data_IF_778817293125
#
_entry.id   IF_778817293125
#
_cell.length_a   1.000
_cell.length_b   1.000
_cell.length_c   1.000
_cell.angle_alpha   90.00
_cell.angle_beta   90.00
_cell.angle_gamma   90.00
#
_symmetry.space_group_name_H-M   'P 1'
#
loop_
_entity.id
_entity.type
_entity.pdbx_description
1 polymer ?
#
# COMPACT_ATOMS: atom_id res chain seq x y z
N UNK A 1 -0.90 18.03 -9.19
CA UNK A 1 -0.78 17.06 -7.96
C UNK A 1 0.07 16.13 -8.49
N UNK A 2 0.89 15.91 -7.75
CA UNK A 2 1.75 14.62 -7.88
C UNK A 2 1.41 13.24 -6.70
N UNK A 3 1.56 12.70 -7.32
CA UNK A 3 1.10 10.83 -6.10
C UNK A 3 2.30 10.18 -6.23
N UNK A 4 2.96 9.97 -5.21
CA UNK A 4 3.31 8.83 -4.97
C UNK A 4 3.20 7.98 -4.24
N UNK A 5 3.05 6.70 -4.79
CA UNK A 5 2.54 5.71 -4.03
C UNK A 5 4.17 4.74 -3.57
N UNK A 6 3.92 4.42 -2.09
CA UNK A 6 5.48 3.82 -1.98
C UNK A 6 4.99 2.15 -0.91
N UNK A 7 5.26 1.12 -1.86
CA UNK A 7 4.67 0.13 -1.33
C UNK A 7 5.82 -1.18 -1.68
N UNK A 8 5.53 -2.48 -1.89
CA UNK A 8 6.14 -3.68 -1.87
C UNK A 8 5.12 -4.14 -3.08
N UNK A 9 5.18 -5.59 -3.75
CA UNK A 9 4.93 -6.25 -4.77
C UNK A 9 3.47 -6.03 -4.81
N UNK A 10 2.69 -5.63 -4.03
CA UNK A 10 1.16 -5.64 -3.81
C UNK A 10 0.90 -4.06 -4.41
N UNK A 11 1.76 -3.37 -4.17
CA UNK A 11 1.66 -1.81 -4.68
C UNK A 11 2.01 -1.95 -6.41
N UNK A 12 3.06 -2.53 -6.45
CA UNK A 12 3.50 -3.13 -8.09
C UNK A 12 2.78 -3.24 -8.57
N UNK A 13 1.11 -3.75 -8.10
CA UNK A 13 0.36 -4.47 -8.88
C UNK A 13 1.06 -5.96 -9.41
N UNK A 14 1.56 -6.97 -8.76
CA UNK A 14 2.09 -8.26 -8.65
C UNK A 14 0.98 -9.09 -9.06
N UNK A 15 1.35 -10.06 -10.40
CA UNK A 15 -0.36 -10.64 -10.66
C UNK A 15 -1.29 -10.23 -11.30
N UNK A 16 -1.15 -9.23 -11.55
CA UNK A 16 -2.56 -8.21 -12.12
C UNK A 16 -1.95 -7.54 -13.83
N UNK A 17 -2.79 -8.44 -15.21
CA UNK A 17 -1.85 -7.87 -16.11
C UNK A 17 -2.33 -6.76 -16.52
N UNK A 18 -3.40 -5.92 -15.61
CA UNK A 18 -3.98 -4.71 -15.57
C UNK A 18 -2.90 -3.46 -15.02
N UNK A 19 -1.94 -4.11 -14.51
CA UNK A 19 -0.87 -3.06 -13.53
C UNK A 19 -1.07 -3.04 -12.24
N UNK A 20 -1.91 -3.40 -11.65
CA UNK A 20 -2.33 -3.72 -10.19
C UNK A 20 -3.19 -1.97 -10.05
N UNK A 21 -3.87 -2.46 -8.92
CA UNK A 21 -4.82 -0.85 -7.78
C UNK A 21 -3.86 0.36 -8.31
N UNK A 22 -2.51 0.53 -8.45
CA UNK A 22 -2.26 2.03 -8.74
C UNK A 22 -2.09 2.08 -10.30
N UNK A 23 -2.37 1.46 -10.77
CA UNK A 23 -2.36 1.34 -12.29
C UNK A 23 -3.91 2.06 -12.84
N UNK A 24 -4.41 1.44 -12.12
CA UNK A 24 -6.00 1.76 -12.13
C UNK A 24 -6.18 3.40 -11.25
N UNK A 25 -5.76 4.01 -10.78
CA UNK A 25 -6.22 4.80 -10.23
C UNK A 25 -5.63 5.84 -10.91
N UNK A 26 -4.31 5.46 -11.27
CA UNK A 26 -3.90 6.33 -12.49
C UNK A 26 -4.29 6.56 -13.88
N UNK A 27 -4.67 5.65 -14.14
CA UNK A 27 -5.85 5.83 -15.42
C UNK A 27 -6.35 6.32 -15.63
N UNK A 28 -8.08 6.59 -13.95
CA UNK A 28 -9.02 7.06 -13.40
C UNK A 28 -7.95 9.00 -13.91
N UNK A 29 -6.92 9.06 -12.74
CA UNK A 29 -6.90 10.57 -12.79
C UNK A 29 -6.36 11.18 -14.13
N UNK A 30 -5.53 10.31 -14.85
CA UNK A 30 -5.30 10.58 -15.89
C UNK A 30 -5.81 10.83 -16.78
N UNK A 31 -7.46 10.12 -16.56
CA UNK A 31 -8.91 10.47 -17.52
C UNK A 31 -8.91 11.92 -16.97
N UNK A 32 -9.07 12.41 -15.79
CA UNK A 32 -9.51 13.64 -15.17
C UNK A 32 -8.74 14.28 -15.72
N UNK A 33 -7.49 14.30 -15.34
CA UNK A 33 -6.05 15.46 -16.42
C UNK A 33 -6.79 15.97 -18.06
N UNK A 34 -7.20 15.04 -18.31
CA UNK A 34 -7.42 15.24 -20.17
C UNK A 34 -8.58 15.36 -19.62
N UNK A 35 -10.08 15.15 -19.29
CA UNK A 35 -10.89 16.30 -18.93
C UNK A 35 -11.18 17.62 -18.60
N UNK A 36 -10.60 17.74 -17.96
CA UNK A 36 -10.04 19.03 -16.81
C UNK A 36 -8.77 20.02 -18.37
N UNK A 37 -8.55 19.82 -18.99
CA UNK A 37 -7.49 20.30 -20.15
C UNK A 37 -8.45 20.30 -21.14
N UNK A 38 -9.25 19.42 -21.79
CA UNK A 38 -10.12 19.66 -22.62
C UNK A 38 -11.17 20.79 -22.14
N UNK A 39 -11.76 21.28 -21.03
CA UNK A 39 -12.67 21.95 -20.24
C UNK A 39 -11.82 23.33 -20.49
N UNK A 40 -10.08 23.44 -20.36
CA UNK A 40 -9.56 24.74 -20.50
C UNK A 40 -9.00 25.09 -19.01
N UNK A 41 -9.06 23.69 -18.24
CA UNK A 41 -8.38 23.89 -16.65
C UNK A 41 -6.98 22.86 -16.46
N UNK A 42 -6.26 23.62 -17.82
CA UNK A 42 -4.32 23.30 -17.86
C UNK A 42 -3.56 22.93 -16.60
N UNK A 43 -3.92 23.57 -15.49
CA UNK A 43 -3.53 23.19 -13.99
C UNK A 43 -3.81 22.50 -13.32
N UNK A 44 -4.77 21.42 -13.84
CA UNK A 44 -5.75 20.58 -12.73
C UNK A 44 -4.93 18.75 -13.57
N UNK A 45 -3.55 19.03 -13.43
CA UNK A 45 -3.31 17.87 -13.70
C UNK A 45 -2.53 16.64 -12.55
N UNK A 46 -3.46 15.23 -13.11
CA UNK A 46 -2.58 14.64 -11.89
C UNK A 46 -0.91 13.55 -12.54
N UNK A 47 -0.12 13.48 -11.99
CA UNK A 47 0.62 12.27 -12.33
C UNK A 47 0.81 11.24 -10.87
N UNK A 48 0.91 9.96 -11.38
CA UNK A 48 0.78 9.00 -10.40
C UNK A 48 2.22 8.40 -10.07
N UNK A 49 2.80 7.99 -9.48
CA UNK A 49 4.50 7.27 -9.00
C UNK A 49 3.89 5.76 -8.15
N UNK A 50 4.18 4.88 -8.89
CA UNK A 50 3.86 3.50 -8.79
C UNK A 50 5.32 3.16 -8.33
N UNK A 51 5.82 3.58 -6.98
CA UNK A 51 6.88 3.34 -6.22
C UNK A 51 6.87 1.58 -5.46
N UNK A 52 6.19 0.80 -5.71
CA UNK A 52 6.50 -0.20 -5.40
C UNK A 52 7.89 -1.04 -5.97
N UNK A 53 8.09 -2.31 -4.65
CA UNK A 53 9.04 -2.94 -4.94
C UNK A 53 8.81 -4.21 -4.65
N UNK A 54 9.08 -4.99 -5.00
CA UNK A 54 8.86 -6.50 -4.77
C UNK A 54 9.49 -7.02 -3.43
N UNK A 55 9.20 -7.31 -2.71
CA UNK A 55 9.62 -7.81 -1.34
C UNK A 55 10.27 -7.02 -0.44
N UNK A 56 9.76 -5.46 -0.68
CA UNK A 56 10.00 -4.39 0.30
C UNK A 56 9.00 -4.64 1.39
N UNK A 57 10.05 -3.92 2.76
CA UNK A 57 9.55 -3.87 3.90
C UNK A 57 9.48 -2.63 4.32
N UNK A 58 9.04 -2.19 5.60
CA UNK A 58 8.79 -0.45 5.78
C UNK A 58 10.37 0.26 6.19
N UNK A 59 11.53 -0.51 6.47
CA UNK A 59 12.80 0.11 6.62
C UNK A 59 13.25 0.40 5.14
N UNK A 60 12.61 -0.74 3.96
CA UNK A 60 13.33 -0.47 2.62
C UNK A 60 12.31 0.75 1.90
N UNK A 61 11.36 0.96 2.62
CA UNK A 61 10.79 2.48 2.35
C UNK A 61 11.48 3.33 2.66
N UNK A 62 11.53 3.65 3.86
CA UNK A 62 12.29 4.59 4.61
C UNK A 62 13.24 5.61 4.45
N UNK A 63 14.45 4.13 3.32
CA UNK A 63 15.70 4.43 3.40
C UNK A 63 15.32 5.09 1.81
N UNK A 64 14.46 4.76 0.73
CA UNK A 64 14.50 5.58 -0.20
C UNK A 64 13.40 6.60 -0.65
N UNK A 65 12.43 6.87 0.62
CA UNK A 65 11.58 7.60 0.39
C UNK A 65 11.72 8.96 -0.18
N UNK A 66 12.80 9.99 0.65
CA UNK A 66 12.88 11.28 0.47
C UNK A 66 13.79 11.38 -1.18
N UNK A 67 14.69 10.70 -1.38
CA UNK A 67 15.16 10.79 -2.80
C UNK A 67 14.10 10.44 -4.03
N UNK A 68 13.39 9.25 -3.54
CA UNK A 68 12.39 9.07 -4.77
C UNK A 68 11.58 10.16 -4.87
N UNK A 69 11.19 10.48 -4.09
CA UNK A 69 9.73 11.87 -3.30
C UNK A 69 10.73 13.30 -4.60
N UNK A 70 11.86 13.51 -3.99
CA UNK A 70 12.98 14.89 -4.43
C UNK A 70 13.23 14.66 -6.22
N UNK A 71 13.96 12.72 -6.52
CA UNK A 71 13.73 13.37 -8.01
C UNK A 71 12.73 13.42 -8.65
N UNK A 72 11.32 13.36 -8.45
CA UNK A 72 10.08 13.71 -9.44
C UNK A 72 9.78 14.74 -8.92
N UNK A 73 9.47 15.51 -7.64
CA UNK A 73 8.90 16.89 -6.87
C UNK A 73 9.19 18.03 -8.07
N UNK A 74 8.02 18.57 -8.55
CA UNK A 74 8.16 19.97 -9.29
C UNK A 74 7.36 21.03 -8.03
N UNK A 75 8.14 21.90 -7.70
CA UNK A 75 8.06 22.65 -5.93
C UNK A 75 6.59 23.97 -6.05
N UNK A 76 6.26 23.67 -7.67
CA UNK A 76 4.93 24.65 -7.57
C UNK A 76 3.63 23.61 -7.86
N UNK A 77 3.70 22.13 -7.49
CA UNK A 77 2.63 21.27 -7.48
C UNK A 77 2.45 20.75 -6.30
N UNK A 78 1.22 20.27 -5.49
CA UNK A 78 0.94 19.96 -4.54
C UNK A 78 1.30 18.28 -4.72
N UNK A 79 1.73 17.33 -3.41
CA UNK A 79 2.11 16.50 -3.43
C UNK A 79 1.26 15.49 -2.37
N UNK A 80 1.13 14.29 -2.96
CA UNK A 80 0.00 13.06 -1.86
C UNK A 80 1.55 11.88 -1.80
N UNK A 81 1.75 11.66 -0.78
CA UNK A 81 2.15 10.39 -0.67
C UNK A 81 1.61 9.53 0.21
N UNK A 82 1.14 7.96 -0.34
CA UNK A 82 0.62 6.46 0.06
C UNK A 82 1.35 6.16 0.42
N UNK A 83 1.26 5.29 1.49
CA UNK A 83 2.47 4.54 2.29
C UNK A 83 1.45 3.19 2.43
N UNK A 84 1.86 2.18 1.42
CA UNK A 84 1.17 0.82 1.21
C UNK A 84 1.91 -0.75 1.36
N UNK A 85 3.04 -0.41 2.67
CA UNK A 85 3.92 -1.66 2.88
C UNK A 85 3.34 -1.94 4.13
N UNK A 86 3.76 -3.21 4.83
CA UNK A 86 4.07 -3.79 5.75
C UNK A 86 3.44 -5.00 5.82
N UNK A 87 3.33 -5.50 4.96
CA UNK A 87 2.75 -7.24 4.58
C UNK A 87 3.89 -8.36 4.70
N UNK A 88 5.30 -7.45 4.26
CA UNK A 88 6.13 -8.37 4.41
C UNK A 88 7.38 -8.27 5.76
N UNK A 89 6.92 -7.41 6.60
CA UNK A 89 7.30 -7.27 8.15
C UNK A 89 6.57 -8.12 9.19
N UNK A 90 5.30 -8.52 8.69
CA UNK A 90 4.25 -9.41 9.50
C UNK A 90 4.80 -10.95 8.79
N UNK A 91 5.87 -11.38 8.31
CA UNK A 91 6.19 -12.73 8.35
C UNK A 91 6.74 -13.37 9.43
N UNK A 92 6.35 -14.57 9.63
CA UNK A 92 6.72 -15.50 9.85
C UNK A 92 7.21 -16.53 9.78
N UNK A 93 8.20 -17.48 10.29
CA UNK A 93 9.40 -18.29 10.54
C UNK A 93 8.77 -19.92 10.64
N UNK A 94 9.14 -20.57 9.95
CA UNK A 94 8.86 -22.04 10.46
C UNK A 94 8.04 -22.37 10.97
N UNK A 95 8.67 -21.55 12.59
CA UNK A 95 8.95 -22.20 13.80
C UNK A 95 7.28 -21.32 14.42
N UNK A 96 6.75 -20.34 13.61
CA UNK A 96 6.02 -19.54 14.07
C UNK A 96 6.54 -18.04 14.49
N UNK A 97 7.84 -17.96 14.89
CA UNK A 97 8.55 -17.12 15.27
C UNK A 97 8.18 -15.48 14.28
N UNK A 98 7.99 -14.60 14.67
CA UNK A 98 8.00 -13.46 14.02
C UNK A 98 9.45 -13.06 13.04
N UNK A 99 9.77 -12.85 11.95
CA UNK A 99 10.83 -12.35 11.75
C UNK A 99 11.19 -11.06 12.26
N UNK A 100 10.00 -9.97 12.22
CA UNK A 100 10.36 -8.86 13.00
C UNK A 100 9.49 -8.38 14.38
N UNK A 101 10.24 -7.94 15.18
CA UNK A 101 9.49 -7.44 16.44
C UNK A 101 8.48 -6.58 15.80
N UNK A 102 6.96 -6.38 16.16
CA UNK A 102 6.13 -5.60 16.16
C UNK A 102 5.69 -3.94 16.82
N UNK A 103 6.33 -4.11 17.91
CA UNK A 103 7.17 -2.82 18.64
C UNK A 103 8.02 -2.44 17.73
N UNK A 104 9.43 -2.76 17.22
CA UNK A 104 10.12 -2.40 16.30
C UNK A 104 9.69 -1.96 14.82
N UNK A 105 8.58 -3.05 14.53
CA UNK A 105 7.89 -2.28 13.35
C UNK A 105 7.47 -0.93 13.00
N UNK A 106 6.77 -0.89 14.28
CA UNK A 106 5.81 0.56 14.75
C UNK A 106 7.07 1.45 14.82
N UNK A 107 7.58 1.32 15.77
CA UNK A 107 9.24 2.59 15.47
C UNK A 107 9.51 2.88 14.48
N UNK A 108 9.80 1.80 13.36
CA UNK A 108 10.04 2.17 12.41
C UNK A 108 9.06 2.94 11.28
N UNK A 109 7.52 2.77 11.09
CA UNK A 109 6.51 2.89 10.73
C UNK A 109 6.42 4.46 10.95
N UNK A 110 6.75 4.67 12.60
CA UNK A 110 6.45 6.27 12.88
C UNK A 110 7.45 6.85 12.07
N UNK A 111 8.94 6.33 12.56
CA UNK A 111 10.16 7.02 11.40
C UNK A 111 9.31 7.53 9.87
N UNK A 112 8.86 6.52 9.35
CA UNK A 112 8.62 6.91 7.89
C UNK A 112 7.59 7.66 7.63
N UNK A 113 6.60 7.67 8.19
CA UNK A 113 5.33 8.44 8.63
C UNK A 113 6.10 10.29 9.12
N UNK A 114 6.87 10.14 10.10
CA UNK A 114 7.45 11.47 9.77
C UNK A 114 8.25 12.00 9.10
N UNK A 115 8.63 10.83 7.96
CA UNK A 115 9.55 11.29 7.17
C UNK A 115 9.05 11.40 5.41
N UNK A 116 7.89 11.11 5.71
CA UNK A 116 7.18 11.47 4.74
C UNK A 116 5.85 12.78 4.57
N UNK A 117 5.48 13.07 6.41
CA UNK A 117 5.06 14.59 6.89
C UNK A 117 6.28 15.52 6.16
N UNK A 118 7.54 15.11 6.50
CA UNK A 118 8.15 16.52 6.26
C UNK A 118 8.82 17.11 4.60
N UNK A 119 7.96 15.87 3.75
CA UNK A 119 7.93 16.04 2.08
C UNK A 119 6.57 16.71 1.55
N UNK A 120 5.54 16.41 2.25
CA UNK A 120 4.29 16.81 2.00
C UNK A 120 3.25 16.56 3.41
N UNK A 121 2.48 17.70 3.73
CA UNK A 121 0.96 17.61 4.24
C UNK A 121 -0.28 16.50 4.17
N UNK A 122 -0.14 15.89 3.16
CA UNK A 122 -1.19 14.83 2.38
C UNK A 122 -0.25 13.53 2.27
N UNK A 123 -0.63 13.02 3.45
CA UNK A 123 0.16 11.69 4.08
C UNK A 123 -0.79 10.49 4.05
N UNK A 124 -1.01 9.41 3.51
CA UNK A 124 -1.95 8.11 3.50
C UNK A 124 -1.64 7.09 3.86
N UNK A 125 -2.09 6.31 4.69
CA UNK A 125 -1.72 5.26 4.99
C UNK A 125 -2.49 4.00 5.06
N UNK A 126 -2.26 3.16 3.47
CA UNK A 126 -3.29 1.98 3.48
C UNK A 126 -2.94 0.90 4.59
N UNK A 127 -4.00 -0.06 4.85
CA UNK A 127 -3.83 -0.97 5.59
C UNK A 127 -3.09 -2.31 4.61
N UNK A 128 -2.94 -3.40 5.44
CA UNK A 128 -2.43 -4.21 5.32
C UNK A 128 -3.85 -5.36 4.39
N UNK A 129 -3.47 -6.10 3.42
CA UNK A 129 -4.84 -7.17 2.73
C UNK A 129 -4.35 -8.16 3.55
N UNK A 130 -5.57 -9.22 4.32
CA UNK A 130 -5.37 -10.62 4.42
C UNK A 130 -5.02 -11.72 3.45
N UNK A 131 -4.92 -12.75 4.19
CA UNK A 131 -4.40 -14.16 2.68
C UNK A 131 -5.14 -14.75 2.90
N UNK A 132 -4.88 -15.96 2.15
CA UNK A 132 -5.39 -17.38 2.12
C UNK A 132 -4.50 -18.31 3.10
N UNK A 133 -5.00 -18.50 4.09
CA UNK A 133 -3.67 -19.65 5.10
C UNK A 133 -3.47 -20.76 4.60
N UNK A 134 -4.27 -21.36 3.91
CA UNK A 134 -4.17 -22.67 3.45
C UNK A 134 -3.10 -22.56 2.18
N UNK A 135 -2.60 -21.36 1.70
CA UNK A 135 -1.70 -21.38 0.73
C UNK A 135 -0.18 -20.73 1.26
N UNK A 136 -0.28 -20.14 2.21
CA UNK A 136 0.64 -19.20 2.67
C UNK A 136 1.39 -19.37 4.28
N UNK A 137 0.92 -20.82 4.37
CA UNK A 137 1.23 -21.09 6.02
C UNK A 137 1.43 -22.85 6.02
N UNK A 138 2.84 -23.20 5.34
CA UNK A 138 3.75 -22.18 5.03
C UNK A 138 3.32 -21.73 3.41
N UNK A 139 4.32 -20.72 3.18
CA UNK A 139 4.24 -20.39 2.02
C UNK A 139 5.07 -21.21 0.67
N UNK A 140 4.41 -22.00 -0.20
CA UNK A 140 4.71 -23.15 -1.51
C UNK A 140 5.78 -22.03 -2.05
N UNK A 141 6.17 -20.82 -2.04
CA UNK A 141 7.04 -20.31 -3.19
C UNK A 141 8.25 -19.48 -1.96
N UNK A 142 8.29 -19.70 -0.74
CA UNK A 142 9.75 -19.98 0.14
C UNK A 142 10.00 -21.16 0.62
N UNK A 143 11.58 -21.09 0.28
CA UNK A 143 12.76 -22.07 0.28
C UNK A 143 13.22 -22.05 1.83
N UNK A 144 12.58 -21.45 2.70
CA UNK A 144 12.85 -20.60 4.44
C UNK A 144 11.89 -21.45 4.88
N UNK A 145 10.54 -21.79 4.02
CA UNK A 145 9.61 -21.53 5.42
C UNK A 145 8.71 -20.30 6.12
N UNK A 146 8.72 -19.00 4.95
CA UNK A 146 7.96 -18.29 5.56
C UNK A 146 6.58 -18.63 5.68
N UNK A 147 5.74 -18.14 6.12
CA UNK A 147 4.32 -17.78 6.77
C UNK A 147 4.05 -16.71 6.71
N UNK A 148 3.04 -16.57 6.11
CA UNK A 148 1.89 -15.51 6.10
C UNK A 148 0.21 -15.61 7.29
N UNK A 149 -0.01 -15.40 7.99
CA UNK A 149 -0.99 -15.33 8.85
C UNK A 149 -1.86 -14.21 8.97
N UNK A 150 -3.09 -14.00 8.72
CA UNK A 150 -4.24 -13.29 9.47
C UNK A 150 -3.80 -12.47 10.76
N UNK A 151 -3.75 -13.38 11.33
CA UNK A 151 -3.69 -12.94 13.04
C UNK A 151 -1.96 -11.98 13.37
N UNK A 152 -1.57 -12.44 12.47
CA UNK A 152 -0.27 -11.87 12.68
C UNK A 152 -0.15 -10.50 11.55
N UNK A 153 -1.11 -10.27 10.53
CA UNK A 153 -0.86 -9.11 9.73
C UNK A 153 -1.91 -8.61 10.11
N UNK A 154 -2.89 -8.33 10.78
CA UNK A 154 -3.71 -7.89 11.74
C UNK A 154 -3.25 -7.14 12.88
N UNK A 155 -1.99 -7.57 13.53
CA UNK A 155 -1.10 -7.36 14.92
C UNK A 155 -0.59 -6.01 13.98
N UNK A 156 0.39 -6.43 12.80
CA UNK A 156 1.10 -5.18 12.21
C UNK A 156 0.11 -4.38 11.57
N UNK A 157 -0.92 -4.17 11.35
CA UNK A 157 -2.36 -3.38 10.82
C UNK A 157 -2.92 -2.25 12.14
N UNK A 158 -2.99 -3.13 13.57
CA UNK A 158 -3.56 -2.38 14.39
C UNK A 158 -2.07 -1.26 14.78
N UNK A 159 -0.75 -1.64 14.25
CA UNK A 159 0.73 -0.80 14.81
C UNK A 159 0.17 -0.03 13.99
N UNK A 160 0.08 0.02 12.53
CA UNK A 160 0.00 1.16 11.70
C UNK A 160 -0.82 2.29 12.51
N UNK A 161 -2.09 1.57 12.01
CA UNK A 161 -3.67 2.38 12.74
C UNK A 161 -2.57 3.10 14.15
N UNK A 162 -2.47 2.64 14.70
CA UNK A 162 -2.04 3.28 15.87
C UNK A 162 -1.00 4.85 15.93
N UNK A 163 -0.27 3.96 14.69
CA UNK A 163 0.91 5.39 14.49
C UNK A 163 0.32 6.38 13.63
N UNK A 164 -0.77 5.98 13.06
CA UNK A 164 -1.37 7.06 12.22
C UNK A 164 -2.46 8.20 13.12
N UNK A 165 -2.90 7.49 13.68
CA UNK A 165 -3.70 8.02 15.03
C UNK A 165 -3.01 9.10 15.85
N UNK A 166 -1.68 8.72 16.01
CA UNK A 166 -0.47 9.58 17.13
C UNK A 166 0.36 10.60 16.28
N UNK A 167 0.25 9.98 15.20
CA UNK A 167 0.94 11.21 14.31
C UNK A 167 -0.13 12.05 13.35
N UNK A 168 -1.90 11.50 13.60
CA UNK A 168 -2.60 12.04 12.88
C UNK A 168 -2.35 12.15 11.21
N UNK A 169 -2.07 11.35 11.05
CA UNK A 169 -2.26 11.20 9.29
C UNK A 169 -3.68 9.73 9.56
N UNK A 170 -3.98 9.87 7.84
CA UNK A 170 -5.33 9.46 7.43
C UNK A 170 -4.93 7.71 7.51
N UNK A 171 -5.89 6.94 7.86
CA UNK A 171 -5.71 5.70 8.19
C UNK A 171 -6.54 5.12 7.07
N UNK A 172 -6.59 3.92 6.30
CA UNK A 172 -7.03 3.71 4.72
C UNK A 172 -7.51 1.70 5.66
N UNK A 173 -8.67 1.39 6.54
CA UNK A 173 -8.46 -0.10 6.83
C UNK A 173 -8.65 -0.51 5.31
N UNK A 174 -7.50 -1.92 5.35
CA UNK A 174 -8.28 -3.12 4.44
C UNK A 174 -8.85 -4.26 4.55
N UNK A 175 -7.90 -4.58 5.69
CA UNK A 175 -7.78 -6.12 6.61
C UNK A 175 -9.00 -6.61 6.53
N UNK A 176 -9.89 -6.10 7.26
CA UNK A 176 -11.12 -6.86 7.75
C UNK A 176 -12.11 -6.68 6.72
N UNK A 177 -12.01 -5.71 5.60
CA UNK A 177 -12.70 -6.21 4.33
C UNK A 177 -12.31 -7.08 3.39
N UNK A 178 -11.14 -7.00 3.28
CA UNK A 178 -10.22 -8.16 2.46
C UNK A 178 -10.82 -9.63 2.50
N UNK A 179 -10.49 -9.83 4.30
CA UNK A 179 -11.05 -11.10 4.76
C UNK A 179 -11.79 -11.87 4.56
N UNK A 180 -13.28 -10.51 5.14
CA UNK A 180 -14.79 -11.32 5.02
C UNK A 180 -14.60 -11.16 3.48
N UNK A 181 -14.98 -10.74 2.38
CA UNK A 181 -14.61 -11.35 1.13
C UNK A 181 -14.18 -12.61 0.70
N UNK A 182 -12.87 -13.11 1.45
CA UNK A 182 -12.38 -14.10 1.02
C UNK A 182 -13.29 -14.92 1.94
N UNK A 183 -13.70 -14.98 2.82
CA UNK A 183 -14.70 -15.87 3.97
C UNK A 183 -15.68 -16.35 3.27
N UNK A 184 -16.19 -14.98 2.53
CA UNK A 184 -17.79 -15.31 1.86
C UNK A 184 -17.23 -15.93 0.55
N UNK A 185 -16.29 -16.54 0.05
CA UNK A 185 -15.72 -17.39 -1.07
C UNK A 185 -15.25 -16.44 -2.18
N UNK A 186 -15.20 -15.40 -2.05
CA UNK A 186 -14.65 -14.29 -3.27
C UNK A 186 -12.99 -15.34 -3.39
N UNK A 187 -12.61 -15.34 -4.90
CA UNK A 187 -11.54 -15.14 -5.47
C UNK A 187 -10.84 -14.02 -5.36
N UNK A 188 -10.13 -13.58 -4.21
CA UNK A 188 -9.38 -11.95 -4.38
C UNK A 188 -8.20 -12.46 -4.68
N UNK A 189 -6.97 -13.25 -4.72
CA UNK A 189 -6.06 -13.74 -4.44
C UNK A 189 -5.09 -15.34 -5.80
N UNK A 190 -4.50 -14.28 -6.03
CA UNK A 190 -3.46 -15.61 -7.08
C UNK A 190 -2.44 -16.24 -6.88
N UNK A 191 -2.41 -16.18 -5.65
CA UNK A 191 -1.70 -17.38 -4.69
C UNK A 191 -1.28 -17.77 -3.66
N UNK A 192 -2.38 -17.18 -3.16
CA UNK A 192 -2.83 -16.53 -1.43
C UNK A 192 -1.94 -15.75 -0.66
N UNK A 193 -1.04 -14.85 -1.72
CA UNK A 193 -0.77 -13.73 -0.98
C UNK A 193 -1.23 -12.41 -1.50
N UNK A 194 -0.87 -12.76 -3.03
CA UNK A 194 -0.58 -11.21 -3.49
C UNK A 194 -2.77 -11.26 -4.63
N UNK A 195 -2.67 -10.00 -4.51
CA UNK A 195 -4.24 -10.01 -5.14
C UNK A 195 -4.08 -9.78 -6.49
N UNK A 196 -5.18 -10.41 -7.01
CA UNK A 196 -5.49 -11.31 -8.62
C UNK A 196 -6.48 -10.39 -8.85
N UNK A 197 -6.94 -9.70 -9.84
CA UNK A 197 -7.48 -8.80 -10.84
C UNK A 197 -8.35 -8.08 -10.00
N UNK A 198 -9.24 -9.16 -9.34
CA UNK A 198 -10.79 -8.74 -8.40
C UNK A 198 -9.71 -7.92 -6.83
N UNK A 199 -8.68 -8.52 -6.99
CA UNK A 199 -8.69 -8.04 -5.55
C UNK A 199 -7.48 -6.96 -5.67
N UNK A 200 -7.29 -6.32 -6.93
CA UNK A 200 -6.58 -5.23 -6.88
C UNK A 200 -7.64 -3.92 -7.48
N UNK A 201 -9.08 -4.36 -7.87
CA UNK A 201 -10.32 -3.56 -8.13
C UNK A 201 -10.89 -3.52 -6.54
N UNK A 202 -10.61 -4.59 -5.95
CA UNK A 202 -11.29 -3.95 -4.78
C UNK A 202 -10.47 -2.69 -3.95
N UNK A 203 -8.86 -2.99 -3.85
CA UNK A 203 -7.95 -1.92 -3.80
C UNK A 203 -8.18 -0.37 -4.14
N UNK A 204 -8.23 -0.51 -5.24
CA UNK A 204 -8.36 0.79 -6.54
C UNK A 204 -9.23 1.12 -5.77
N UNK A 205 -10.64 0.55 -5.80
CA UNK A 205 -12.01 1.16 -5.14
C UNK A 205 -12.15 1.86 -4.14
N UNK A 206 -11.22 1.31 -2.69
CA UNK A 206 -11.10 1.63 -1.24
C UNK A 206 -10.18 3.03 -1.57
N UNK A 207 -9.40 3.15 -2.56
CA UNK A 207 -8.11 4.38 -2.25
C UNK A 207 -9.21 5.47 -3.31
N UNK A 208 -9.48 5.14 -4.40
CA UNK A 208 -10.67 6.25 -5.22
C UNK A 208 -11.67 6.96 -4.16
N UNK A 209 -12.07 6.06 -3.71
CA UNK A 209 -13.60 6.28 -2.39
C UNK A 209 -12.85 7.29 -0.67
N UNK A 210 -11.37 6.96 -0.70
CA UNK A 210 -10.67 7.13 0.61
C UNK A 210 -10.31 8.84 0.23
N UNK A 211 -8.99 8.87 -0.74
CA UNK A 211 -8.56 9.66 -0.84
C UNK A 211 -8.75 10.49 -2.33
N UNK A 212 -8.69 9.87 -3.61
CA UNK A 212 -8.77 10.43 -5.06
C UNK A 212 -9.81 11.18 -5.09
N UNK A 213 -11.06 10.86 -4.30
CA UNK A 213 -12.58 11.68 -4.65
C UNK A 213 -12.76 13.16 -3.50
N UNK A 214 -11.62 13.24 -2.78
CA UNK A 214 -11.13 14.11 -1.64
C UNK A 214 -10.19 14.81 -2.03
N UNK A 215 -9.68 14.71 -3.15
CA UNK A 215 -8.38 15.67 -3.91
C UNK A 215 -9.57 15.90 -4.89
#
# INVERSE_FOLDING_TARGET
MRIFVFGDSIAQGFYDTSGGWVARIATILHQKSLDNMLQGDENSNFEVYNLGVSGDSTEGVLTRIKHEVEARRLYDQDELIIIAVGINDSILKADNRALMDVYQFQETYEKLIIEAQKLTSHVYCLGLTAVDEKLTSPWTGSSIGKQWRNNSINLFEDSIKQSTERLSVQFIPIHDQFLSQLEAGETLLADGLHPNEAGHELLASVMIESVINKT
#
